data_IF_920873953509
#
_entry.id   IF_920873953509
#
_cell.length_a   1.000
_cell.length_b   1.000
_cell.length_c   1.000
_cell.angle_alpha   90.00
_cell.angle_beta   90.00
_cell.angle_gamma   90.00
#
_symmetry.space_group_name_H-M   'P 1'
#
loop_
_entity.id
_entity.type
_entity.pdbx_description
1 polymer ?
#
# COMPACT_ATOMS: atom_id res chain seq x y z
N UNK A 1 -48.56 4.09 29.63
CA UNK A 1 -48.20 4.94 29.97
C UNK A 1 -47.39 4.25 30.94
N UNK A 2 -45.83 4.47 31.09
CA UNK A 2 -44.59 3.89 31.88
C UNK A 2 -44.96 5.00 32.50
N UNK A 3 -44.58 4.74 33.90
CA UNK A 3 -44.34 6.16 34.68
C UNK A 3 -43.26 6.39 35.42
N UNK A 4 -42.78 7.72 35.69
CA UNK A 4 -41.61 8.17 35.36
C UNK A 4 -41.13 7.18 36.83
N UNK A 5 -41.85 7.05 37.69
CA UNK A 5 -41.08 6.61 38.45
C UNK A 5 -40.24 4.65 38.92
N UNK A 6 -41.08 4.33 37.82
CA UNK A 6 -40.29 2.77 37.19
C UNK A 6 -38.83 3.22 36.40
N UNK A 7 -39.02 4.54 35.61
CA UNK A 7 -37.96 4.44 34.87
C UNK A 7 -36.81 4.50 35.79
N UNK A 8 -36.75 5.52 37.04
CA UNK A 8 -36.18 5.93 37.86
C UNK A 8 -35.24 4.43 39.10
N UNK A 9 -36.41 3.36 39.52
CA UNK A 9 -36.02 1.99 39.53
C UNK A 9 -35.19 1.14 39.03
N UNK A 10 -35.41 1.21 37.65
CA UNK A 10 -34.36 0.26 36.45
C UNK A 10 -33.05 1.11 36.50
N UNK A 11 -32.98 2.36 35.95
CA UNK A 11 -31.84 2.94 36.14
C UNK A 11 -30.82 2.47 37.27
N UNK A 12 -31.55 3.03 38.49
CA UNK A 12 -30.41 2.62 39.55
C UNK A 12 -30.37 1.42 40.25
N UNK A 13 -31.22 0.05 39.12
CA UNK A 13 -30.73 -1.02 39.65
C UNK A 13 -29.57 -1.26 38.94
N UNK A 14 -29.87 -0.94 37.36
CA UNK A 14 -28.73 -1.05 36.09
C UNK A 14 -27.36 -0.28 36.09
N UNK A 15 -27.31 0.95 37.10
CA UNK A 15 -26.43 1.88 36.26
C UNK A 15 -25.09 1.59 37.45
N UNK A 16 -24.99 0.36 38.39
CA UNK A 16 -23.83 -0.49 38.66
C UNK A 16 -23.36 -1.40 37.38
N UNK A 17 -24.16 -1.83 37.39
CA UNK A 17 -24.04 -3.20 35.60
C UNK A 17 -23.38 -2.21 34.44
N UNK A 18 -24.05 -1.18 34.62
CA UNK A 18 -23.39 -0.18 33.03
C UNK A 18 -21.96 0.56 33.92
N UNK A 19 -21.90 0.63 35.10
CA UNK A 19 -20.52 1.17 35.51
C UNK A 19 -19.03 0.01 34.98
N UNK A 20 -20.08 -1.28 35.76
CA UNK A 20 -19.02 -2.59 35.48
C UNK A 20 -18.55 -2.54 34.22
N UNK A 21 -19.75 -2.14 33.15
CA UNK A 21 -19.44 -2.80 31.59
C UNK A 21 -18.11 -1.71 31.27
N UNK A 22 -18.98 -0.27 31.42
CA UNK A 22 -18.06 0.89 30.76
C UNK A 22 -16.54 0.16 31.62
N UNK A 23 -16.10 0.59 32.81
CA UNK A 23 -14.83 -0.06 33.24
C UNK A 23 -14.40 -1.04 32.98
N UNK A 24 -14.74 -2.14 32.29
CA UNK A 24 -14.50 -3.37 31.83
C UNK A 24 -13.93 -2.99 30.01
N UNK A 25 -14.78 -2.16 29.54
CA UNK A 25 -14.15 -1.65 28.07
C UNK A 25 -12.93 -0.57 28.14
N UNK A 26 -13.09 0.39 29.36
CA UNK A 26 -12.18 1.25 29.67
C UNK A 26 -10.75 0.10 29.49
N UNK A 27 -10.93 -0.88 30.55
CA UNK A 27 -9.49 -1.89 30.68
C UNK A 27 -8.91 -2.16 29.90
N UNK A 28 -10.17 -2.70 28.79
CA UNK A 28 -9.87 -3.51 27.37
C UNK A 28 -9.67 -2.78 26.34
N UNK A 29 -10.04 -1.40 26.20
CA UNK A 29 -9.80 -0.52 24.98
C UNK A 29 -8.37 0.11 25.43
N UNK A 30 -8.19 0.24 26.78
CA UNK A 30 -7.14 1.22 27.22
C UNK A 30 -5.68 0.51 27.44
N UNK A 31 -5.74 -0.63 27.56
CA UNK A 31 -4.40 -2.05 27.40
C UNK A 31 -3.80 -1.70 26.35
N UNK A 32 -2.60 -1.35 26.72
CA UNK A 32 -1.54 -1.09 25.67
C UNK A 32 -1.58 -2.35 24.33
N UNK A 33 -2.01 -3.73 24.67
CA UNK A 33 -2.27 -4.45 24.27
C UNK A 33 -3.10 -4.49 22.62
N UNK A 34 -4.25 -4.18 23.02
CA UNK A 34 -5.51 -3.86 22.01
C UNK A 34 -4.69 -2.87 20.87
N UNK A 35 -4.42 -1.73 21.47
CA UNK A 35 -3.92 -0.61 20.57
C UNK A 35 -2.33 -1.01 19.91
N UNK A 36 -1.37 -2.01 20.23
CA UNK A 36 -0.44 -2.75 19.45
C UNK A 36 -1.22 -3.55 18.43
N UNK A 37 -1.88 -4.36 18.54
CA UNK A 37 -2.99 -5.10 17.67
C UNK A 37 -3.24 -4.66 16.49
N UNK A 38 -4.39 -3.08 17.04
CA UNK A 38 -4.71 -2.68 15.73
C UNK A 38 -3.52 -2.04 15.00
N UNK A 39 -2.77 -1.16 15.72
CA UNK A 39 -1.15 -1.30 14.57
C UNK A 39 -0.37 -2.00 14.45
N UNK A 40 -0.09 -2.79 14.95
CA UNK A 40 0.73 -3.98 14.19
C UNK A 40 -0.57 -4.87 12.87
N UNK A 41 -1.57 -4.85 13.12
CA UNK A 41 -2.60 -5.21 12.15
C UNK A 41 -2.45 -4.46 10.77
N UNK A 42 -2.90 -2.73 11.23
CA UNK A 42 -2.37 -1.60 10.54
C UNK A 42 -1.47 -2.05 9.24
N UNK A 43 -0.19 -1.86 10.05
CA UNK A 43 1.64 -2.17 9.86
C UNK A 43 1.28 -3.36 8.94
N UNK A 44 0.99 -4.63 9.18
CA UNK A 44 0.92 -6.10 8.44
C UNK A 44 0.03 -5.51 6.83
N UNK A 45 -1.11 -4.78 6.93
CA UNK A 45 -1.66 -4.72 6.18
C UNK A 45 -0.83 -4.07 4.68
N UNK A 46 -0.21 -3.14 5.35
CA UNK A 46 0.48 -2.28 4.63
C UNK A 46 1.91 -2.81 3.62
N UNK A 47 2.76 -3.56 4.65
CA UNK A 47 3.73 -4.35 4.35
C UNK A 47 2.85 -5.21 3.13
N UNK A 48 1.84 -6.13 3.58
CA UNK A 48 1.73 -6.83 2.29
C UNK A 48 1.20 -6.38 1.05
N UNK A 49 1.02 -4.84 0.92
CA UNK A 49 0.85 -4.01 -0.18
C UNK A 49 1.74 -3.63 -0.88
N UNK A 50 2.90 -3.20 -0.27
CA UNK A 50 3.85 -3.22 -0.37
C UNK A 50 4.94 -4.39 -1.15
N UNK A 51 4.72 -5.63 -0.67
CA UNK A 51 5.21 -6.49 -0.84
C UNK A 51 4.58 -6.77 -2.12
N UNK A 52 3.16 -7.17 -2.51
CA UNK A 52 2.86 -7.37 -4.13
C UNK A 52 3.39 -5.96 -4.69
N UNK A 53 3.17 -4.93 -4.46
CA UNK A 53 3.75 -3.91 -5.49
C UNK A 53 5.45 -3.79 -5.80
N UNK A 54 6.19 -4.22 -5.11
CA UNK A 54 7.44 -4.62 -5.14
C UNK A 54 7.97 -5.99 -6.31
N UNK A 55 7.02 -6.84 -6.12
CA UNK A 55 6.63 -8.40 -7.05
C UNK A 55 6.53 -8.32 -7.84
N UNK A 56 5.37 -7.31 -8.25
CA UNK A 56 4.67 -6.59 -9.31
C UNK A 56 5.90 -6.11 -10.82
N UNK A 57 6.36 -5.44 -9.56
CA UNK A 57 7.72 -3.81 -10.37
C UNK A 57 8.84 -5.18 -10.98
N UNK A 58 9.03 -6.02 -10.08
CA UNK A 58 10.13 -6.96 -9.89
C UNK A 58 10.13 -8.02 -11.21
N UNK A 59 8.79 -8.62 -11.57
CA UNK A 59 8.17 -9.31 -12.61
C UNK A 59 8.11 -8.69 -13.92
N UNK A 60 7.85 -7.36 -14.26
CA UNK A 60 8.01 -6.56 -14.78
C UNK A 60 9.18 -5.62 -15.02
N UNK A 61 10.69 -5.84 -14.95
CA UNK A 61 11.88 -5.20 -14.71
C UNK A 61 12.29 -6.79 -15.02
N UNK A 62 11.99 -8.30 -14.95
CA UNK A 62 13.13 -9.34 -15.30
C UNK A 62 11.99 -9.60 -16.65
N UNK A 63 11.32 -9.41 -16.96
CA UNK A 63 10.45 -9.75 -18.76
C UNK A 63 11.16 -8.41 -19.12
N UNK A 64 11.59 -7.01 -18.99
CA UNK A 64 11.89 -6.36 -19.73
C UNK A 64 13.85 -6.68 -19.64
N UNK A 65 14.55 -6.97 -19.03
CA UNK A 65 15.59 -7.55 -18.78
C UNK A 65 15.54 -9.24 -19.78
N UNK A 66 14.78 -9.75 -19.56
CA UNK A 66 15.01 -10.70 -20.35
C UNK A 66 14.66 -10.52 -22.02
N UNK A 67 13.81 -9.73 -22.43
CA UNK A 67 13.31 -8.96 -24.18
C UNK A 67 14.67 -8.56 -24.30
N UNK A 68 15.67 -7.79 -23.99
CA UNK A 68 16.94 -6.77 -23.54
C UNK A 68 17.93 -7.93 -24.34
N UNK A 69 17.71 -8.88 -23.52
CA UNK A 69 18.63 -9.57 -23.49
C UNK A 69 18.83 -11.33 -25.10
N UNK A 70 17.32 -11.31 -25.11
CA UNK A 70 17.02 -12.35 -26.32
C UNK A 70 16.69 -11.72 -27.43
N UNK A 71 16.54 -10.50 -27.37
CA UNK A 71 16.44 -9.50 -28.98
C UNK A 71 17.26 -9.01 -28.95
N UNK A 72 18.35 -9.04 -29.83
CA UNK A 72 19.48 -7.78 -29.81
C UNK A 72 19.16 -6.54 -30.64
N UNK A 73 17.75 -6.86 -31.66
CA UNK A 73 17.02 -5.60 -32.04
C UNK A 73 16.07 -4.72 -30.71
N UNK A 74 15.93 -5.24 -29.69
CA UNK A 74 15.38 -4.33 -28.38
C UNK A 74 16.76 -4.03 -27.78
N UNK A 75 17.76 -4.12 -27.60
CA UNK A 75 19.40 -3.69 -27.57
C UNK A 75 19.64 -2.53 -28.31
N UNK A 76 19.52 -2.83 -29.35
CA UNK A 76 19.86 -1.65 -30.51
C UNK A 76 18.46 -0.55 -30.35
N UNK A 77 17.50 -0.49 -30.27
CA UNK A 77 16.29 0.26 -30.28
C UNK A 77 16.82 1.31 -28.94
N UNK A 78 16.77 0.58 -27.93
CA UNK A 78 17.27 1.61 -26.34
C UNK A 78 19.15 2.37 -26.33
N UNK A 79 19.81 1.16 -27.22
CA UNK A 79 20.92 1.56 -27.59
C UNK A 79 21.38 3.55 -28.36
N UNK A 80 20.26 3.26 -29.00
CA UNK A 80 19.85 4.05 -30.31
C UNK A 80 18.89 5.44 -29.26
N UNK A 81 18.69 5.16 -28.42
CA UNK A 81 17.53 6.32 -27.76
C UNK A 81 18.48 6.99 -26.82
N UNK A 82 20.12 6.31 -26.74
CA UNK A 82 20.54 6.82 -25.59
C UNK A 82 22.03 7.24 -26.63
N UNK A 83 21.21 7.51 -27.84
CA UNK A 83 22.33 7.87 -28.67
C UNK A 83 23.82 7.05 -29.11
N UNK A 84 23.87 5.79 -28.83
CA UNK A 84 24.91 4.75 -28.83
C UNK A 84 24.76 4.41 -30.64
N UNK A 85 25.97 4.32 -30.87
CA UNK A 85 25.96 4.45 -32.33
C UNK A 85 26.98 2.85 -32.86
N UNK A 86 26.82 2.08 -33.66
CA UNK A 86 27.43 0.74 -33.58
C UNK A 86 29.26 1.23 -34.48
N UNK A 87 29.78 0.33 -33.96
CA UNK A 87 31.10 0.62 -34.65
C UNK A 87 31.00 0.42 -36.48
N UNK A 88 31.11 1.34 -36.93
CA UNK A 88 31.48 1.30 -38.33
C UNK A 88 30.12 1.50 -39.46
N UNK A 89 28.89 2.54 -38.38
CA UNK A 89 27.64 2.78 -38.95
C UNK A 89 27.91 3.99 -39.29
N UNK A 90 27.56 4.87 -40.13
CA UNK A 90 27.22 6.55 -39.86
C UNK A 90 25.74 7.21 -39.90
N UNK A 91 26.38 7.69 -38.74
CA UNK A 91 25.18 8.27 -38.89
C UNK A 91 24.76 9.70 -39.26
N UNK A 92 23.88 9.77 -39.99
CA UNK A 92 23.04 11.16 -41.04
C UNK A 92 22.35 11.89 -40.35
N UNK A 93 22.95 13.11 -40.10
CA UNK A 93 22.03 14.34 -39.23
C UNK A 93 21.72 15.34 -40.62
N UNK A 94 20.19 15.41 -40.79
CA UNK A 94 19.41 16.14 -41.37
C UNK A 94 19.56 17.54 -40.60
N UNK A 95 20.16 18.66 -40.91
CA UNK A 95 19.35 19.86 -40.73
C UNK A 95 18.29 20.29 -40.84
N UNK A 96 17.16 20.61 -39.95
CA UNK A 96 16.03 21.06 -40.15
C UNK A 96 15.56 21.68 -41.63
N UNK A 97 14.49 22.21 -42.56
CA UNK A 97 14.49 22.69 -43.12
C UNK A 97 14.60 24.35 -43.35
N UNK A 98 15.28 24.72 -43.75
CA UNK A 98 15.02 26.24 -43.52
C UNK A 98 13.67 26.81 -44.02
N UNK A 99 12.88 27.51 -43.33
CA UNK A 99 11.43 27.97 -43.67
C UNK A 99 12.01 29.04 -44.60
#
# INVERSE_FOLDING_TARGET
>A
MVTRTEMVSWLRESWVKALVAVGLLGVFFGNQGFRSLVRNWIELRGLSREIAALEEENSRTAAQLKELRESDSALEREARRVGFIKPGETEYRFEPPKK
#
